data_IF_094773915706
#
_entry.id   IF_094773915706
#
_cell.length_a   1.000
_cell.length_b   1.000
_cell.length_c   1.000
_cell.angle_alpha   90.00
_cell.angle_beta   90.00
_cell.angle_gamma   90.00
#
_symmetry.space_group_name_H-M   'P 1'
#
loop_
_entity.id
_entity.type
_entity.pdbx_description
1 polymer ?
#
# COMPACT_ATOMS: atom_id res chain seq x y z
N UNK A 1 9.60 2.42 -4.55
CA UNK A 1 8.37 2.37 -4.47
C UNK A 1 7.70 3.53 -4.36
N UNK A 2 8.34 5.06 -5.21
CA UNK A 2 8.05 6.39 -5.18
C UNK A 2 8.42 6.41 -6.46
N UNK A 3 8.09 7.25 -7.91
CA UNK A 3 8.56 7.54 -8.49
C UNK A 3 8.23 9.05 -9.11
N UNK A 4 7.34 9.60 -8.42
CA UNK A 4 7.19 11.58 -8.15
C UNK A 4 8.57 12.14 -8.07
N UNK A 5 9.14 11.93 -7.31
CA UNK A 5 10.67 12.43 -6.79
C UNK A 5 11.77 11.75 -7.74
N UNK A 6 11.69 10.97 -8.66
CA UNK A 6 12.53 10.76 -9.24
C UNK A 6 12.46 11.09 -10.47
N UNK A 7 11.24 12.07 -10.85
CA UNK A 7 10.56 12.35 -12.03
C UNK A 7 11.21 13.56 -13.56
N UNK A 8 12.05 14.14 -12.27
CA UNK A 8 13.13 15.12 -13.14
C UNK A 8 14.27 14.46 -13.45
N UNK A 9 14.64 13.16 -12.34
CA UNK A 9 15.83 12.41 -12.92
C UNK A 9 15.95 11.42 -14.48
N UNK A 10 14.63 11.29 -14.11
CA UNK A 10 14.33 9.98 -15.24
C UNK A 10 14.01 10.45 -16.35
N UNK A 11 13.80 12.23 -16.77
CA UNK A 11 13.63 12.90 -17.62
C UNK A 11 14.61 13.01 -18.22
N UNK A 12 15.74 13.38 -17.60
CA UNK A 12 17.61 13.94 -17.69
C UNK A 12 17.66 12.68 -18.71
N UNK A 13 17.72 11.42 -18.31
CA UNK A 13 18.01 10.22 -18.88
C UNK A 13 17.10 10.28 -20.19
N UNK A 14 16.27 10.32 -20.27
CA UNK A 14 15.59 10.25 -21.74
C UNK A 14 16.34 10.93 -22.40
N UNK A 15 16.54 12.65 -21.68
CA UNK A 15 16.74 13.55 -22.68
C UNK A 15 18.53 13.39 -23.01
N UNK A 16 19.92 12.63 -22.13
CA UNK A 16 20.55 12.31 -22.57
C UNK A 16 20.94 11.00 -23.84
N UNK A 17 19.49 10.47 -24.45
CA UNK A 17 19.73 9.52 -25.21
C UNK A 17 19.43 7.81 -24.41
N UNK A 18 18.69 7.96 -22.75
CA UNK A 18 19.11 6.68 -22.23
C UNK A 18 17.99 5.91 -22.59
N UNK A 19 18.23 4.72 -22.46
CA UNK A 19 17.38 3.97 -22.45
C UNK A 19 16.88 3.81 -21.16
N UNK A 20 15.60 3.67 -20.54
CA UNK A 20 15.49 3.87 -19.25
C UNK A 20 13.74 2.87 -19.07
N UNK A 21 13.93 2.15 -18.21
CA UNK A 21 12.90 1.72 -17.79
C UNK A 21 13.04 2.01 -15.73
N UNK A 22 11.68 1.81 -15.47
CA UNK A 22 11.42 1.78 -13.83
C UNK A 22 10.72 0.72 -13.10
N UNK A 23 11.25 0.01 -12.66
CA UNK A 23 10.98 -1.13 -11.84
C UNK A 23 10.54 -0.93 -10.39
N UNK A 24 9.36 -2.01 -10.21
CA UNK A 24 9.14 -1.65 -8.73
C UNK A 24 8.70 -2.71 -8.30
N UNK A 25 9.44 -3.58 -7.65
CA UNK A 25 9.22 -5.21 -6.86
C UNK A 25 8.53 -4.95 -5.67
N UNK A 26 6.75 -5.38 -5.73
CA UNK A 26 6.16 -4.63 -4.40
C UNK A 26 5.98 -5.87 -3.28
N UNK A 27 7.35 -6.12 -2.86
CA UNK A 27 7.54 -7.25 -1.98
C UNK A 27 9.04 -6.68 -1.15
N UNK A 28 9.58 -7.04 -0.03
CA UNK A 28 10.69 -6.85 1.00
C UNK A 28 11.30 -7.59 0.33
N UNK A 29 12.93 -7.08 0.95
CA UNK A 29 14.42 -8.39 0.86
C UNK A 29 14.43 -9.29 1.21
N UNK A 30 13.36 -9.57 2.21
CA UNK A 30 12.74 -11.00 2.91
C UNK A 30 12.36 -12.16 2.28
N UNK A 31 12.30 -11.93 0.78
CA UNK A 31 10.79 -12.11 -0.08
C UNK A 31 11.94 -13.61 -0.47
N UNK A 32 11.18 -15.04 -0.25
CA UNK A 32 11.77 -16.42 -0.59
C UNK A 32 11.19 -16.57 -1.70
N UNK A 33 9.80 -16.41 -2.23
CA UNK A 33 9.12 -16.62 -3.11
C UNK A 33 8.59 -15.73 -3.76
N UNK A 34 8.57 -15.64 -5.49
CA UNK A 34 8.10 -14.37 -6.22
C UNK A 34 6.32 -15.01 -6.77
N UNK A 35 5.76 -16.33 -5.93
CA UNK A 35 4.39 -16.76 -6.44
C UNK A 35 3.56 -15.90 -5.62
N UNK A 36 2.49 -15.01 -6.19
CA UNK A 36 1.80 -14.43 -6.19
C UNK A 36 2.15 -12.63 -5.88
N UNK A 37 3.32 -12.73 -5.89
CA UNK A 37 4.54 -11.34 -5.94
C UNK A 37 4.09 -10.21 -7.11
N UNK A 38 4.02 -8.88 -7.10
CA UNK A 38 3.44 -8.36 -7.92
C UNK A 38 4.96 -7.48 -8.52
N UNK A 39 5.51 -7.57 -9.61
CA UNK A 39 6.32 -6.49 -10.25
C UNK A 39 5.84 -5.66 -10.85
N UNK A 40 5.93 -4.33 -10.64
CA UNK A 40 5.51 -3.07 -11.30
C UNK A 40 6.67 -2.34 -12.60
N UNK A 41 6.34 -2.60 -13.68
CA UNK A 41 7.21 -1.78 -14.59
C UNK A 41 6.46 -0.64 -15.37
N UNK A 42 7.44 0.84 -15.19
CA UNK A 42 6.94 1.69 -16.10
C UNK A 42 7.24 2.33 -17.41
N UNK A 43 6.91 2.21 -18.36
CA UNK A 43 7.21 3.00 -19.64
C UNK A 43 7.59 3.80 -19.21
N UNK A 44 9.06 4.64 -19.66
CA UNK A 44 9.49 5.65 -19.82
C UNK A 44 9.88 6.72 -21.25
N UNK A 45 9.38 5.72 -22.34
CA UNK A 45 9.16 6.05 -23.61
C UNK A 45 10.58 5.25 -24.04
N UNK A 46 10.89 4.20 -23.90
CA UNK A 46 11.65 3.08 -24.30
C UNK A 46 11.60 1.85 -23.93
N UNK A 47 10.13 1.23 -25.25
CA UNK A 47 10.07 0.31 -25.12
C UNK A 47 10.85 -1.22 -24.62
N UNK A 48 11.75 -0.98 -25.74
CA UNK A 48 12.61 -2.27 -25.55
C UNK A 48 13.49 -2.24 -24.30
N UNK A 49 13.37 -1.11 -23.71
CA UNK A 49 14.25 -1.14 -22.18
C UNK A 49 13.17 -1.66 -21.10
N UNK A 50 12.16 -1.38 -20.98
CA UNK A 50 10.88 -1.81 -20.38
C UNK A 50 10.96 -3.58 -20.75
N UNK A 51 10.45 -3.85 -21.91
CA UNK A 51 10.55 -5.52 -23.03
C UNK A 51 12.36 -5.87 -22.01
N UNK A 52 12.77 -5.52 -22.25
CA UNK A 52 14.57 -6.28 -21.61
C UNK A 52 14.50 -6.14 -20.14
N UNK A 53 13.67 -5.28 -19.29
CA UNK A 53 13.70 -5.57 -17.70
C UNK A 53 12.55 -6.34 -17.51
N UNK A 54 11.66 -6.44 -17.81
CA UNK A 54 10.56 -7.34 -17.82
C UNK A 54 11.09 -9.06 -17.79
N UNK A 55 11.57 -9.08 -18.94
CA UNK A 55 12.45 -10.42 -19.35
C UNK A 55 13.25 -10.95 -18.41
N UNK A 56 13.92 -9.78 -17.36
CA UNK A 56 14.10 -10.68 -16.38
C UNK A 56 13.62 -11.46 -15.15
N UNK A 57 12.35 -11.31 -15.37
CA UNK A 57 11.31 -11.16 -14.09
C UNK A 57 10.27 -12.66 -14.97
N UNK A 58 10.23 -13.01 -16.26
CA UNK A 58 9.42 -13.87 -16.47
C UNK A 58 9.77 -15.03 -16.71
N UNK A 59 10.84 -15.56 -16.08
CA UNK A 59 10.91 -17.30 -15.98
C UNK A 59 10.87 -17.21 -14.06
N UNK A 60 10.00 -16.12 -13.94
CA UNK A 60 9.55 -16.13 -12.14
C UNK A 60 8.12 -16.84 -12.00
N UNK A 61 7.47 -16.71 -11.16
CA UNK A 61 6.70 -16.72 -10.84
C UNK A 61 5.66 -15.74 -10.39
N UNK A 62 6.06 -14.15 -10.71
CA UNK A 62 5.69 -12.82 -10.40
C UNK A 62 4.97 -12.60 -11.50
N UNK A 63 3.70 -11.72 -10.51
CA UNK A 63 2.84 -10.98 -11.97
C UNK A 63 3.39 -10.07 -12.28
N UNK A 64 4.04 -9.84 -13.56
CA UNK A 64 4.43 -8.56 -14.36
C UNK A 64 3.07 -7.70 -14.41
N UNK A 65 3.24 -6.41 -14.15
CA UNK A 65 1.94 -5.37 -14.28
C UNK A 65 3.02 -4.40 -15.20
N UNK A 66 2.34 -3.68 -15.96
CA UNK A 66 2.66 -2.45 -17.03
C UNK A 66 2.06 -1.56 -16.83
N UNK A 67 2.52 0.15 -16.10
CA UNK A 67 1.67 0.65 -16.19
C UNK A 67 2.26 2.27 -16.46
N UNK A 68 1.63 3.18 -16.30
CA UNK A 68 2.00 4.71 -16.76
C UNK A 68 2.65 5.42 -15.27
N UNK A 69 3.15 6.24 -15.28
CA UNK A 69 3.96 6.80 -14.04
C UNK A 69 3.04 7.48 -12.60
N UNK A 70 2.04 8.50 -14.16
CA UNK A 70 0.87 9.10 -12.79
C UNK A 70 0.27 7.69 -12.09
N UNK A 71 -0.20 6.65 -12.89
CA UNK A 71 -1.16 5.62 -12.43
C UNK A 71 -0.40 5.51 -11.45
N UNK A 72 0.92 4.22 -11.22
CA UNK A 72 1.59 3.85 -10.54
C UNK A 72 1.97 4.74 -9.07
N UNK A 73 1.68 6.33 -9.46
CA UNK A 73 2.16 6.75 -8.14
C UNK A 73 0.82 7.00 -7.27
N UNK A 74 -0.08 7.31 -8.02
CA UNK A 74 -1.93 7.61 -7.66
C UNK A 74 -2.10 6.10 -6.97
N UNK A 75 -2.10 5.06 -7.61
CA UNK A 75 -1.94 3.57 -7.09
C UNK A 75 -1.20 3.25 -5.73
N UNK A 76 -0.25 3.48 -5.97
CA UNK A 76 1.02 3.39 -5.10
C UNK A 76 0.54 4.20 -3.32
N UNK A 77 0.14 5.61 -3.78
CA UNK A 77 -0.69 6.19 -2.56
C UNK A 77 -1.53 5.26 -1.28
N UNK A 78 -2.44 4.22 -2.52
CA UNK A 78 -3.57 4.26 -1.80
C UNK A 78 -3.00 2.28 -1.11
N UNK A 79 -2.28 2.21 -1.91
CA UNK A 79 -2.17 0.54 -1.32
C UNK A 79 -0.95 0.17 -0.86
N UNK A 80 0.37 1.59 -0.90
CA UNK A 80 0.94 1.44 0.51
C UNK A 80 0.78 2.73 1.45
N UNK A 81 0.49 3.63 0.91
CA UNK A 81 0.34 5.05 1.95
C UNK A 81 -0.25 4.90 2.54
N UNK A 82 -2.01 4.48 2.29
CA UNK A 82 -3.19 4.32 2.78
C UNK A 82 -2.63 3.03 4.11
N UNK A 83 -2.34 1.67 3.14
CA UNK A 83 -1.95 0.18 4.47
C UNK A 83 -1.05 0.88 5.37
N UNK A 84 0.05 1.48 4.80
CA UNK A 84 1.11 1.87 5.88
C UNK A 84 0.84 3.11 7.04
N UNK A 85 -0.02 3.90 6.72
CA UNK A 85 -0.50 4.37 7.48
C UNK A 85 -1.63 3.81 8.64
N UNK A 86 -2.36 3.32 7.97
CA UNK A 86 -3.25 2.85 9.08
C UNK A 86 -2.42 1.40 9.81
N UNK A 87 -1.84 1.02 9.88
CA UNK A 87 -1.04 0.44 10.64
C UNK A 87 -0.20 1.10 11.82
N UNK A 88 0.69 2.45 11.10
CA UNK A 88 1.17 3.08 12.09
C UNK A 88 0.01 4.04 12.97
N UNK A 89 -0.96 4.26 12.34
CA UNK A 89 -1.94 4.91 13.39
C UNK A 89 -2.83 3.81 14.41
N UNK A 90 -2.80 2.83 14.17
CA UNK A 90 -2.84 1.53 14.69
C UNK A 90 -2.28 1.18 15.94
N UNK A 91 -0.62 1.06 15.78
CA UNK A 91 -0.02 0.66 16.82
C UNK A 91 0.38 2.00 17.71
N UNK A 92 0.55 3.10 17.01
CA UNK A 92 0.35 3.95 17.98
C UNK A 92 -1.00 4.43 18.52
N UNK A 93 -1.95 4.11 18.50
CA UNK A 93 -3.30 4.36 19.41
C UNK A 93 -3.14 3.02 20.77
N UNK A 94 -2.61 1.72 20.19
CA UNK A 94 -2.08 0.76 21.07
C UNK A 94 -1.36 0.95 22.55
N UNK A 95 -0.02 1.39 21.97
CA UNK A 95 1.24 1.96 22.35
C UNK A 95 0.65 3.33 23.46
N UNK A 96 0.02 4.32 23.31
CA UNK A 96 -0.89 5.05 23.68
C UNK A 96 -2.13 4.99 24.60
N UNK A 97 -2.49 3.94 24.17
CA UNK A 97 -3.93 3.71 25.21
C UNK A 97 -3.46 3.37 26.72
N UNK A 98 -2.25 2.76 27.21
CA UNK A 98 -1.99 2.50 28.94
C UNK A 98 -2.13 1.37 29.39
N UNK A 99 -2.61 0.39 27.94
CA UNK A 99 -3.31 -1.12 28.56
C UNK A 99 -1.97 -1.86 27.95
N UNK A 100 -1.45 -2.98 29.30
CA UNK A 100 0.01 -3.68 28.96
C UNK A 100 -0.24 -4.36 27.45
N UNK A 101 1.17 -4.01 26.97
CA UNK A 101 1.00 -5.64 25.70
C UNK A 101 0.85 -6.89 26.19
N UNK A 102 1.25 -7.45 27.44
CA UNK A 102 1.27 -8.73 28.03
C UNK A 102 -0.48 -8.81 28.18
N UNK A 103 -1.10 -7.58 28.54
CA UNK A 103 -2.62 -7.88 28.45
C UNK A 103 -3.60 -8.13 27.56
N UNK A 104 -3.10 -7.85 26.60
CA UNK A 104 -3.37 -7.40 25.23
C UNK A 104 -3.45 -9.01 24.64
N UNK A 105 -2.19 -9.64 24.59
CA UNK A 105 -2.12 -11.24 23.81
C UNK A 105 -2.62 -11.62 24.50
N UNK A 106 -3.29 -12.44 25.89
CA UNK A 106 -3.30 -12.70 26.60
C UNK A 106 -5.67 -13.29 26.66
N UNK A 107 -6.05 -11.89 25.92
CA UNK A 107 -7.70 -11.51 25.10
C UNK A 107 -7.31 -11.31 24.00
N UNK A 108 -6.36 -12.16 22.70
CA UNK A 108 -6.87 -11.60 21.40
C UNK A 108 -7.74 -12.60 20.59
N UNK A 109 -8.44 -11.54 20.11
CA UNK A 109 -9.00 -12.45 19.23
C UNK A 109 -8.32 -12.94 17.76
N UNK A 110 -8.75 -13.52 17.27
CA UNK A 110 -7.71 -14.37 15.57
C UNK A 110 -7.75 -13.26 14.89
N UNK A 111 -8.77 -12.47 14.96
CA UNK A 111 -9.04 -11.16 14.15
C UNK A 111 -7.74 -9.96 14.52
N UNK A 112 -7.72 -10.16 15.79
CA UNK A 112 -6.71 -9.16 16.10
C UNK A 112 -5.33 -9.46 16.34
N UNK A 113 -4.65 -11.02 16.09
CA UNK A 113 -3.91 -11.57 16.01
C UNK A 113 -3.09 -11.42 14.79
N UNK A 114 -4.02 -11.48 13.98
CA UNK A 114 -3.91 -11.22 12.09
C UNK A 114 -3.42 -9.94 12.06
N UNK A 115 -4.14 -8.32 12.49
CA UNK A 115 -4.02 -7.57 12.13
C UNK A 115 -2.69 -6.97 13.15
N UNK A 116 -2.43 -7.60 14.12
CA UNK A 116 -0.93 -7.52 15.29
C UNK A 116 0.09 -7.46 14.11
N UNK A 117 0.01 -8.95 13.49
CA UNK A 117 1.08 -9.58 13.02
C UNK A 117 1.20 -8.53 11.43
N UNK A 118 0.17 -7.84 11.03
CA UNK A 118 0.59 -6.66 10.02
C UNK A 118 1.22 -5.84 10.55
N UNK A 119 0.70 -5.20 11.22
CA UNK A 119 1.26 -3.99 12.25
C UNK A 119 3.22 -3.81 12.53
N UNK A 120 2.89 -5.37 13.39
CA UNK A 120 4.65 -5.71 13.80
C UNK A 120 5.62 -5.90 12.16
N UNK A 121 5.23 -6.15 11.13
CA UNK A 121 5.36 -6.07 10.27
C UNK A 121 5.91 -4.53 9.71
N UNK A 122 5.18 -3.64 9.58
CA UNK A 122 5.20 -2.66 9.59
C UNK A 122 6.24 -1.72 9.92
N UNK A 123 5.96 -2.29 12.31
CA UNK A 123 6.89 -1.66 12.66
C UNK A 123 8.24 -2.06 12.18
N UNK A 124 9.10 -3.05 11.68
CA UNK A 124 10.18 -3.50 11.62
C UNK A 124 10.74 -3.30 10.69
N UNK A 125 10.18 -2.29 9.37
CA UNK A 125 10.64 -1.58 8.13
C UNK A 125 11.27 -0.49 8.98
N UNK A 126 12.19 0.40 7.97
CA UNK A 126 12.86 1.36 8.02
C UNK A 126 11.73 2.63 7.86
N UNK A 127 12.07 3.13 9.52
CA UNK A 127 11.36 4.69 9.89
C UNK A 127 11.20 5.67 8.45
N UNK A 128 12.09 5.79 7.73
CA UNK A 128 12.81 6.99 6.91
C UNK A 128 12.56 6.70 5.19
N UNK A 129 11.93 5.25 4.87
CA UNK A 129 11.86 5.33 3.72
C UNK A 129 10.09 4.95 4.16
N UNK A 130 9.21 4.71 5.19
CA UNK A 130 8.06 4.72 5.46
C UNK A 130 7.80 6.33 5.20
N UNK A 131 8.44 6.74 5.62
CA UNK A 131 8.23 8.49 5.86
C UNK A 131 8.09 9.52 4.65
N UNK A 132 9.18 9.05 4.00
CA UNK A 132 9.23 8.96 2.38
C UNK A 132 8.17 8.72 1.26
N UNK A 133 7.21 7.61 1.59
CA UNK A 133 6.61 7.06 1.16
C UNK A 133 5.23 7.73 1.09
N UNK A 134 4.90 8.43 2.88
CA UNK A 134 4.12 9.35 3.15
C UNK A 134 4.32 10.39 2.83
N UNK A 135 5.34 11.23 2.56
CA UNK A 135 5.52 12.33 1.80
C UNK A 135 5.70 12.74 0.71
N UNK A 136 6.57 12.29 -0.36
CA UNK A 136 7.10 12.39 -1.19
C UNK A 136 6.15 11.83 -2.36
N UNK A 137 5.33 11.03 -2.06
CA UNK A 137 4.52 10.72 -3.71
C UNK A 137 3.37 12.17 -3.09
N UNK A 138 3.29 12.66 -4.82
CA UNK A 138 2.51 13.34 -5.23
C UNK A 138 0.49 13.50 -4.56
N UNK A 139 0.16 12.31 -4.17
CA UNK A 139 -1.54 12.15 -3.63
C UNK A 139 -1.44 11.22 -2.63
N UNK A 140 -0.19 11.04 -1.80
CA UNK A 140 0.05 10.53 0.04
C UNK A 140 -0.67 11.35 0.71
N UNK A 141 -1.08 12.96 0.55
CA UNK A 141 -1.67 13.39 1.35
C UNK A 141 -3.72 12.41 1.29
N UNK A 142 -3.96 12.34 -0.22
CA UNK A 142 -5.74 12.15 -0.12
C UNK A 142 -5.63 10.78 0.54
N UNK A 143 -4.50 10.02 0.45
CA UNK A 143 -4.56 8.98 1.27
C UNK A 143 -5.15 9.04 2.07
N UNK A 144 -4.26 9.81 3.17
CA UNK A 144 -4.17 10.08 4.65
C UNK A 144 -5.49 10.95 5.23
N UNK A 145 -5.93 11.45 4.50
CA UNK A 145 -6.98 12.43 4.12
C UNK A 145 -8.19 11.57 4.10
N UNK A 146 -8.21 10.54 3.40
CA UNK A 146 -9.40 9.21 3.21
C UNK A 146 -9.30 8.76 4.59
N UNK A 147 -8.09 8.29 4.85
CA UNK A 147 -8.08 7.39 6.65
C UNK A 147 -8.68 7.96 7.42
N UNK A 148 -8.37 9.96 7.85
CA UNK A 148 -8.71 10.56 8.15
C UNK A 148 -10.15 10.51 8.59
N UNK A 149 -10.94 10.49 7.42
CA UNK A 149 -12.59 10.84 7.55
C UNK A 149 -13.07 9.76 7.44
N UNK A 150 -12.43 8.52 6.81
CA UNK A 150 -13.36 7.11 7.40
C UNK A 150 -13.21 6.86 8.84
N UNK A 151 -12.15 7.38 9.66
CA UNK A 151 -12.29 7.17 11.30
C UNK A 151 -13.17 7.87 12.01
N UNK A 152 -13.37 9.03 11.41
CA UNK A 152 -13.88 10.47 11.70
C UNK A 152 -15.68 10.10 11.59
N UNK A 153 -16.07 9.29 10.68
CA UNK A 153 -17.10 8.89 10.07
C UNK A 153 -17.58 7.64 11.00
N UNK A 154 -16.83 7.25 11.18
CA UNK A 154 -17.25 5.85 11.86
C UNK A 154 -17.46 6.39 13.17
N UNK A 155 -16.32 7.23 13.70
CA UNK A 155 -16.57 7.76 15.49
C UNK A 155 -17.72 8.54 15.31
N UNK A 156 -18.27 9.11 14.44
CA UNK A 156 -19.65 10.03 14.39
C UNK A 156 -21.07 9.13 14.55
N UNK A 157 -21.24 8.17 14.04
CA UNK A 157 -21.76 6.97 13.53
C UNK A 157 -21.88 6.49 15.30
N UNK A 158 -20.76 6.29 15.46
CA UNK A 158 -21.47 4.93 16.47
C UNK A 158 -21.77 6.05 17.98
N UNK A 159 -21.03 7.34 18.18
CA UNK A 159 -21.50 8.49 19.36
C UNK A 159 -22.70 8.73 19.11
N UNK A 160 -23.23 8.90 17.79
CA UNK A 160 -25.07 8.99 17.03
C UNK A 160 -25.77 7.73 17.54
N UNK A 161 -25.42 6.54 18.03
CA UNK A 161 -26.06 5.55 18.26
C UNK A 161 -27.02 5.13 17.38
N UNK A 162 -26.17 5.50 15.88
CA UNK A 162 -27.15 5.48 14.68
C UNK A 162 -26.75 3.62 13.83
N UNK A 163 -27.40 3.13 14.70
CA UNK A 163 -27.32 1.37 13.82
C UNK A 163 -27.38 1.23 12.41
N UNK A 164 -28.26 2.22 11.22
CA UNK A 164 -28.78 2.33 10.22
C UNK A 164 -27.26 2.53 9.71
N UNK A 165 -27.02 3.76 9.92
CA UNK A 165 -25.92 4.45 9.12
C UNK A 165 -24.57 3.30 9.18
N UNK A 166 -24.32 2.61 10.44
CA UNK A 166 -23.94 1.97 10.69
C UNK A 166 -23.76 0.46 10.31
N UNK A 167 -25.09 0.05 9.68
CA UNK A 167 -24.85 -1.03 8.89
C UNK A 167 -24.91 -0.62 7.78
N UNK A 168 -25.27 0.59 7.21
CA UNK A 168 -24.73 1.37 5.71
C UNK A 168 -23.41 0.90 5.64
N UNK A 169 -22.87 1.19 6.32
CA UNK A 169 -20.77 1.50 6.23
C UNK A 169 -20.09 -0.17 6.05
N UNK A 170 -21.03 -0.88 6.81
CA UNK A 170 -20.52 -2.64 7.24
C UNK A 170 -20.75 -2.87 5.92
N UNK A 171 -22.08 -2.84 5.55
CA UNK A 171 -22.35 -3.58 4.12
C UNK A 171 -21.82 -2.51 2.29
N UNK A 172 -21.07 -1.75 2.73
CA UNK A 172 -20.75 -0.91 1.57
C UNK A 172 -19.47 -1.73 1.28
N UNK A 173 -18.57 -1.53 2.94
CA UNK A 173 -17.43 -2.58 2.79
C UNK A 173 -17.48 -3.89 2.46
N UNK A 174 -18.48 -4.68 2.66
CA UNK A 174 -18.58 -5.85 2.29
C UNK A 174 -18.46 -6.04 0.77
N UNK A 175 -19.76 -4.80 0.17
CA UNK A 175 -19.64 -5.27 -1.63
C UNK A 175 -18.52 -4.63 -2.46
N UNK A 176 -17.79 -4.06 -1.45
CA UNK A 176 -16.36 -3.59 -2.41
C UNK A 176 -15.06 -4.25 -2.46
N UNK A 177 -15.16 -5.18 -1.21
CA UNK A 177 -14.41 -6.49 -1.08
C UNK A 177 -14.80 -7.59 -1.97
N UNK A 178 -16.05 -8.05 -1.57
CA UNK A 178 -16.61 -9.03 -2.86
C UNK A 178 -16.03 -8.69 -4.00
N UNK A 179 -16.46 -7.59 -4.81
CA UNK A 179 -15.90 -7.02 -6.32
C UNK A 179 -14.33 -7.46 -6.29
N UNK A 180 -13.73 -7.48 -5.06
CA UNK A 180 -12.53 -7.16 -5.51
C UNK A 180 -11.65 -9.11 -5.68
N UNK A 181 -12.53 -10.05 -4.68
CA UNK A 181 -12.41 -11.26 -4.83
C UNK A 181 -13.18 -11.90 -5.89
N UNK A 182 -13.70 -11.72 -6.63
CA UNK A 182 -14.26 -12.00 -7.65
C UNK A 182 -13.30 -11.39 -9.14
N UNK A 183 -12.49 -10.54 -8.60
CA UNK A 183 -11.31 -9.89 -10.10
C UNK A 183 -10.53 -10.85 -9.65
N UNK A 184 -9.92 -11.38 -8.32
CA UNK A 184 -8.35 -12.40 -8.44
C UNK A 184 -8.68 -13.76 -9.07
N UNK A 185 -9.86 -14.22 -8.93
CA UNK A 185 -10.39 -15.63 -9.26
C UNK A 185 -10.42 -15.64 -10.69
N UNK A 186 -10.36 -14.67 -11.51
CA UNK A 186 -10.01 -15.15 -12.87
C UNK A 186 -9.20 -14.87 -13.73
#
# INVERSE_FOLDING_TARGET
SLKSPLRKGLQALRAAGGQVCSVHPMFGPDTELLSGRHVIFVDLGAPAATAAARALFEPTMATLVEMDLESHDRLIAYVLGLSHALNIAFFTALAESGEASRKLATLSSTTFDAQLGVASKVAAENPDLYFEIQTLNDYGTESLAALLYAVERLRSVIRAGDLEAFRTLMTRGKDYLATRAATEAR
#
